data_IF_985164752857
#
_entry.id   IF_985164752857
#
_cell.length_a   1.000
_cell.length_b   1.000
_cell.length_c   1.000
_cell.angle_alpha   90.00
_cell.angle_beta   90.00
_cell.angle_gamma   90.00
#
_symmetry.space_group_name_H-M   'P 1'
#
loop_
_entity.id
_entity.type
_entity.pdbx_description
1 polymer ?
2 non-polymer ?
3 non-polymer ?
4 water ?
#
# COMPACT_ATOMS: atom_id res chain seq x y z
N UNK A 2 25.13 -0.60 -24.16
CA UNK A 2 26.03 -0.34 -23.02
C UNK A 2 25.25 0.33 -21.87
N UNK A 3 23.93 0.47 -22.01
CA UNK A 3 23.06 1.23 -21.07
C UNK A 3 21.83 0.37 -20.71
N UNK A 4 22.05 -0.91 -20.36
CA UNK A 4 21.05 -1.78 -19.68
C UNK A 4 21.16 -1.57 -18.18
N UNK A 5 20.05 -1.56 -17.45
CA UNK A 5 20.08 -1.41 -15.97
C UNK A 5 18.73 -1.78 -15.37
N UNK A 6 18.78 -2.48 -14.23
CA UNK A 6 17.61 -2.95 -13.48
C UNK A 6 17.67 -2.33 -12.08
N UNK A 7 16.59 -1.69 -11.66
CA UNK A 7 16.50 -0.93 -10.37
C UNK A 7 15.40 -1.58 -9.52
N UNK A 8 15.76 -2.07 -8.34
CA UNK A 8 14.81 -2.64 -7.35
C UNK A 8 14.44 -1.59 -6.31
N UNK A 9 13.16 -1.47 -6.01
CA UNK A 9 12.63 -0.71 -4.85
C UNK A 9 11.76 -1.66 -4.03
N UNK A 10 11.59 -1.36 -2.76
CA UNK A 10 10.76 -2.16 -1.83
C UNK A 10 9.55 -1.36 -1.41
N UNK A 11 8.41 -2.02 -1.30
CA UNK A 11 7.15 -1.51 -0.72
C UNK A 11 6.78 -2.41 0.44
N UNK A 12 6.18 -1.83 1.46
CA UNK A 12 5.54 -2.57 2.57
C UNK A 12 4.06 -2.24 2.55
N UNK A 13 3.23 -3.24 2.29
CA UNK A 13 1.77 -3.18 2.53
C UNK A 13 1.50 -3.79 3.91
N UNK A 14 0.55 -3.28 4.62
CA UNK A 14 0.21 -3.84 5.93
C UNK A 14 -1.12 -3.38 6.39
N UNK A 15 -1.55 -3.89 7.52
CA UNK A 15 -2.79 -3.47 8.18
C UNK A 15 -2.76 -3.84 9.63
N UNK A 16 -3.53 -3.13 10.39
CA UNK A 16 -3.76 -3.36 11.82
C UNK A 16 -5.24 -3.38 12.03
N UNK A 17 -5.69 -4.23 12.93
CA UNK A 17 -7.12 -4.33 13.27
C UNK A 17 -7.24 -4.78 14.72
N UNK A 18 -8.19 -4.22 15.43
CA UNK A 18 -8.43 -4.52 16.84
C UNK A 18 -9.92 -4.47 17.09
N UNK A 19 -10.37 -5.22 18.08
CA UNK A 19 -11.78 -5.23 18.53
C UNK A 19 -12.00 -3.97 19.37
N UNK A 20 -12.98 -3.15 19.00
CA UNK A 20 -13.42 -2.01 19.83
C UNK A 20 -13.86 -2.58 21.20
N UNK A 21 -13.41 -1.96 22.29
CA UNK A 21 -13.95 -2.20 23.66
C UNK A 21 -15.48 -2.38 23.58
N UNK A 22 -16.17 -1.45 22.91
CA UNK A 22 -17.63 -1.57 22.57
C UNK A 22 -17.81 -1.33 21.07
N UNK A 23 -18.73 -2.06 20.40
CA UNK A 23 -19.12 -1.71 19.03
C UNK A 23 -19.59 -0.25 18.93
N UNK A 24 -19.44 0.34 17.74
CA UNK A 24 -20.03 1.66 17.39
C UNK A 24 -21.54 1.52 17.35
N UNK A 25 -22.25 2.65 17.45
CA UNK A 25 -23.67 2.87 17.04
C UNK A 25 -24.04 1.92 15.90
N UNK A 26 -23.24 1.93 14.82
CA UNK A 26 -23.53 1.28 13.53
C UNK A 26 -23.35 -0.22 13.63
N UNK A 27 -22.92 -0.71 14.81
CA UNK A 27 -22.60 -2.12 15.05
C UNK A 27 -21.29 -2.52 14.38
N UNK A 28 -20.40 -1.55 14.16
CA UNK A 28 -19.00 -1.76 13.73
C UNK A 28 -18.19 -2.20 14.93
N UNK A 29 -17.62 -3.39 14.86
CA UNK A 29 -16.97 -4.09 15.98
C UNK A 29 -15.47 -3.78 16.02
N UNK A 30 -14.89 -3.40 14.87
CA UNK A 30 -13.42 -3.29 14.70
C UNK A 30 -13.04 -1.93 14.19
N UNK A 31 -11.87 -1.47 14.63
CA UNK A 31 -11.03 -0.44 13.97
C UNK A 31 -9.98 -1.17 13.17
N UNK A 32 -9.71 -0.69 11.98
CA UNK A 32 -8.57 -1.19 11.19
C UNK A 32 -7.91 -0.06 10.41
N UNK A 33 -6.68 -0.29 10.03
CA UNK A 33 -5.84 0.65 9.29
C UNK A 33 -5.03 -0.15 8.29
N UNK A 34 -5.04 0.27 7.04
CA UNK A 34 -4.26 -0.37 5.95
C UNK A 34 -3.34 0.69 5.37
N UNK A 35 -2.14 0.32 4.96
CA UNK A 35 -1.16 1.31 4.49
C UNK A 35 -0.27 0.69 3.41
N UNK A 36 0.38 1.58 2.70
CA UNK A 36 1.60 1.34 1.89
C UNK A 36 2.67 2.29 2.40
N UNK A 37 3.85 1.80 2.63
CA UNK A 37 5.01 2.63 3.05
C UNK A 37 6.28 2.08 2.44
N UNK A 38 7.36 2.85 2.50
CA UNK A 38 8.71 2.38 2.20
C UNK A 38 9.35 1.78 3.44
N UNK A 39 10.46 1.04 3.30
CA UNK A 39 11.30 0.70 4.44
C UNK A 39 11.89 1.96 5.07
N UNK A 40 12.60 1.79 6.18
CA UNK A 40 13.23 2.90 6.95
C UNK A 40 14.05 3.77 6.00
N UNK A 41 13.82 5.09 6.03
CA UNK A 41 14.73 6.14 5.48
C UNK A 41 14.61 6.24 3.95
N UNK A 42 13.62 5.59 3.35
CA UNK A 42 13.30 5.71 1.91
C UNK A 42 12.10 6.61 1.75
N UNK A 43 12.07 7.36 0.69
CA UNK A 43 10.95 8.24 0.36
C UNK A 43 10.32 7.74 -0.95
N UNK A 44 9.33 6.84 -0.85
CA UNK A 44 8.67 6.19 -2.02
C UNK A 44 7.88 7.25 -2.77
N UNK A 45 7.65 8.39 -2.16
CA UNK A 45 6.91 9.50 -2.80
C UNK A 45 7.64 9.98 -4.06
N UNK A 46 8.95 9.75 -4.15
CA UNK A 46 9.77 10.08 -5.35
C UNK A 46 9.24 9.36 -6.60
N UNK A 47 8.77 8.11 -6.48
CA UNK A 47 8.39 7.29 -7.67
C UNK A 47 6.90 6.95 -7.62
N UNK A 48 6.28 7.06 -6.45
CA UNK A 48 4.82 6.81 -6.26
C UNK A 48 4.08 8.14 -6.45
N UNK A 49 3.22 8.21 -7.46
CA UNK A 49 2.31 9.36 -7.72
C UNK A 49 1.15 9.36 -6.71
N UNK A 50 0.52 8.21 -6.50
CA UNK A 50 -0.64 8.08 -5.59
C UNK A 50 -0.82 6.62 -5.24
N UNK A 51 -1.47 6.34 -4.13
CA UNK A 51 -1.97 4.97 -3.82
C UNK A 51 -3.49 5.03 -3.74
N UNK A 52 -4.17 4.11 -4.44
CA UNK A 52 -5.64 3.98 -4.46
C UNK A 52 -6.01 2.69 -3.76
N UNK A 53 -6.71 2.82 -2.65
CA UNK A 53 -7.28 1.72 -1.84
C UNK A 53 -8.74 1.54 -2.25
N UNK A 54 -9.07 0.37 -2.80
CA UNK A 54 -10.43 0.00 -3.24
C UNK A 54 -11.14 -0.76 -2.12
N UNK A 55 -11.87 -0.03 -1.28
CA UNK A 55 -12.65 -0.58 -0.16
C UNK A 55 -13.81 -1.42 -0.72
N UNK A 56 -14.35 -2.30 0.08
CA UNK A 56 -15.56 -3.09 -0.22
C UNK A 56 -16.69 -2.14 -0.71
N UNK A 57 -17.54 -2.61 -1.64
CA UNK A 57 -18.75 -1.86 -2.15
C UNK A 57 -19.58 -1.32 -0.97
N UNK A 58 -19.56 -2.03 0.18
CA UNK A 58 -20.36 -1.72 1.40
C UNK A 58 -19.94 -0.39 2.04
N UNK A 59 -18.74 0.14 1.71
CA UNK A 59 -18.25 1.46 2.18
C UNK A 59 -18.70 2.53 1.22
N UNK A 60 -19.00 3.75 1.70
CA UNK A 60 -19.22 4.90 0.82
C UNK A 60 -17.88 5.46 0.31
N UNK A 61 -17.91 6.19 -0.81
CA UNK A 61 -16.71 6.56 -1.61
C UNK A 61 -15.65 5.50 -1.37
N UNK A 62 -15.81 4.29 -1.94
CA UNK A 62 -14.90 3.20 -1.64
C UNK A 62 -13.53 3.34 -2.34
N UNK A 63 -13.41 4.21 -3.34
CA UNK A 63 -12.11 4.57 -3.98
C UNK A 63 -11.39 5.63 -3.14
N UNK A 64 -10.42 5.22 -2.32
CA UNK A 64 -9.62 6.12 -1.44
C UNK A 64 -8.24 6.33 -2.03
N UNK A 65 -7.92 7.57 -2.33
CA UNK A 65 -6.65 8.02 -2.93
C UNK A 65 -5.84 8.69 -1.83
N UNK A 66 -4.58 8.30 -1.67
CA UNK A 66 -3.53 9.14 -1.04
C UNK A 66 -2.50 9.56 -2.09
N UNK A 67 -2.37 10.85 -2.33
CA UNK A 67 -1.45 11.44 -3.32
C UNK A 67 -0.10 11.76 -2.66
N UNK A 68 0.00 11.64 -1.33
CA UNK A 68 1.27 11.82 -0.60
C UNK A 68 1.19 11.02 0.70
N UNK A 69 2.34 10.75 1.36
CA UNK A 69 2.34 10.03 2.62
C UNK A 69 1.56 10.81 3.67
N UNK A 70 0.97 10.15 4.69
CA UNK A 70 0.89 8.70 4.75
C UNK A 70 -0.08 8.11 3.72
N UNK A 71 0.34 7.03 3.07
CA UNK A 71 -0.52 6.20 2.20
C UNK A 71 -1.28 5.20 3.10
N UNK A 72 -2.50 5.54 3.49
CA UNK A 72 -3.25 4.71 4.46
C UNK A 72 -4.72 5.07 4.45
N UNK A 73 -5.57 4.11 4.83
CA UNK A 73 -7.01 4.30 5.15
C UNK A 73 -7.24 3.78 6.55
N UNK A 74 -7.92 4.56 7.38
CA UNK A 74 -8.39 4.17 8.74
C UNK A 74 -9.92 4.07 8.72
N UNK A 75 -10.45 2.98 9.22
CA UNK A 75 -11.90 2.75 9.21
C UNK A 75 -12.30 1.91 10.39
N UNK A 76 -13.58 1.87 10.66
CA UNK A 76 -14.25 0.86 11.52
C UNK A 76 -15.18 0.04 10.65
N UNK A 77 -15.28 -1.25 10.94
CA UNK A 77 -16.22 -2.13 10.25
C UNK A 77 -16.43 -3.42 11.02
N UNK A 78 -17.04 -4.40 10.39
CA UNK A 78 -17.52 -5.61 11.08
C UNK A 78 -17.02 -6.88 10.38
N UNK A 79 -16.30 -6.75 9.23
CA UNK A 79 -15.85 -7.92 8.43
C UNK A 79 -14.62 -7.56 7.59
N UNK A 80 -13.67 -8.50 7.50
CA UNK A 80 -12.56 -8.48 6.53
C UNK A 80 -13.08 -8.53 5.10
N UNK A 81 -12.22 -8.25 4.14
CA UNK A 81 -12.53 -8.32 2.71
C UNK A 81 -11.22 -8.22 1.95
N UNK A 82 -11.25 -8.60 0.68
CA UNK A 82 -10.11 -8.46 -0.25
C UNK A 82 -10.12 -7.04 -0.82
N UNK A 83 -9.05 -6.31 -0.61
CA UNK A 83 -8.91 -4.90 -1.02
C UNK A 83 -7.89 -4.80 -2.15
N UNK A 84 -8.31 -4.43 -3.37
CA UNK A 84 -7.37 -4.05 -4.40
C UNK A 84 -6.64 -2.78 -3.97
N UNK A 85 -5.32 -2.80 -4.03
CA UNK A 85 -4.48 -1.61 -3.79
C UNK A 85 -3.70 -1.37 -5.07
N UNK A 86 -3.90 -0.21 -5.66
CA UNK A 86 -3.15 0.26 -6.85
C UNK A 86 -2.09 1.25 -6.40
N UNK A 87 -0.82 0.98 -6.71
CA UNK A 87 0.30 1.94 -6.51
C UNK A 87 0.70 2.49 -7.89
N UNK A 88 0.40 3.76 -8.14
CA UNK A 88 0.64 4.42 -9.44
C UNK A 88 2.01 5.06 -9.37
N UNK A 89 2.80 4.94 -10.42
CA UNK A 89 4.18 5.40 -10.48
C UNK A 89 4.23 6.75 -11.21
N UNK A 90 5.23 7.57 -10.90
CA UNK A 90 5.58 8.78 -11.69
C UNK A 90 6.43 8.33 -12.89
N UNK A 91 5.90 7.40 -13.67
CA UNK A 91 6.59 6.75 -14.82
C UNK A 91 5.89 7.19 -16.10
N UNK A 92 6.64 7.54 -17.12
CA UNK A 92 6.08 8.01 -18.40
C UNK A 92 5.72 6.80 -19.26
N UNK A 93 6.33 5.64 -19.00
CA UNK A 93 6.14 4.40 -19.81
C UNK A 93 5.67 3.26 -18.89
N UNK A 94 5.48 2.08 -19.45
CA UNK A 94 5.11 0.86 -18.70
C UNK A 94 6.30 0.42 -17.85
N UNK A 95 6.06 -0.20 -16.67
CA UNK A 95 4.73 -0.20 -16.05
C UNK A 95 4.39 1.13 -15.35
N UNK A 96 3.13 1.53 -15.45
CA UNK A 96 2.57 2.82 -14.98
C UNK A 96 2.08 2.67 -13.54
N UNK A 97 1.81 1.44 -13.13
CA UNK A 97 1.25 1.13 -11.81
C UNK A 97 1.46 -0.33 -11.53
N UNK A 98 1.31 -0.73 -10.28
CA UNK A 98 1.25 -2.14 -9.86
C UNK A 98 0.04 -2.31 -8.96
N UNK A 99 -0.62 -3.45 -9.08
CA UNK A 99 -1.90 -3.77 -8.46
C UNK A 99 -1.71 -4.95 -7.53
N UNK A 100 -2.03 -4.76 -6.27
CA UNK A 100 -1.99 -5.81 -5.25
C UNK A 100 -3.42 -6.19 -4.90
N UNK A 101 -3.62 -7.42 -4.47
CA UNK A 101 -4.88 -7.92 -3.86
C UNK A 101 -4.62 -8.13 -2.38
N UNK A 102 -5.06 -7.22 -1.53
CA UNK A 102 -4.69 -7.22 -0.09
C UNK A 102 -5.79 -7.92 0.72
N UNK A 103 -5.38 -8.90 1.52
CA UNK A 103 -6.24 -9.64 2.44
C UNK A 103 -6.40 -8.82 3.73
N UNK A 104 -7.44 -8.00 3.81
CA UNK A 104 -7.76 -7.24 5.06
C UNK A 104 -8.64 -8.09 5.96
N UNK A 105 -8.02 -8.90 6.80
CA UNK A 105 -8.73 -9.78 7.75
C UNK A 105 -8.73 -9.12 9.13
N UNK A 106 -9.72 -9.47 9.92
CA UNK A 106 -9.94 -8.92 11.28
C UNK A 106 -9.68 -10.04 12.29
N UNK A 107 -9.38 -9.69 13.54
CA UNK A 107 -9.24 -10.65 14.67
C UNK A 107 -10.64 -11.00 15.18
N UNK A 108 -10.97 -12.29 15.25
CA UNK A 108 -12.28 -12.78 15.76
C UNK A 108 -12.20 -13.02 17.27
N UNK A 109 -13.30 -13.51 17.86
CA UNK A 109 -13.40 -13.99 19.27
C UNK A 109 -12.60 -13.08 20.20
N UNK A 110 -11.59 -13.63 20.88
CA UNK A 110 -10.68 -12.89 21.79
C UNK A 110 -9.23 -13.01 21.32
N UNK A 111 -9.02 -13.24 20.02
CA UNK A 111 -7.67 -13.27 19.39
C UNK A 111 -7.03 -11.92 19.58
N UNK A 112 -5.69 -11.84 19.74
CA UNK A 112 -5.02 -10.55 19.84
C UNK A 112 -5.33 -9.66 18.63
N UNK A 113 -5.05 -8.35 18.70
CA UNK A 113 -5.17 -7.49 17.54
C UNK A 113 -4.27 -7.97 16.38
N UNK A 114 -4.62 -7.58 15.17
CA UNK A 114 -3.92 -8.00 13.92
C UNK A 114 -2.92 -6.90 13.57
N UNK A 115 -1.68 -7.26 13.32
CA UNK A 115 -0.61 -6.31 12.95
C UNK A 115 0.27 -6.98 11.91
N UNK A 116 -0.12 -6.89 10.63
CA UNK A 116 0.47 -7.69 9.52
C UNK A 116 1.23 -6.81 8.57
N UNK A 117 2.29 -7.34 8.00
CA UNK A 117 3.13 -6.65 7.01
C UNK A 117 3.38 -7.57 5.80
N UNK A 118 3.28 -7.00 4.64
CA UNK A 118 3.51 -7.68 3.36
C UNK A 118 4.61 -6.91 2.60
N UNK A 119 5.79 -7.49 2.50
CA UNK A 119 6.98 -6.89 1.85
C UNK A 119 6.99 -7.25 0.37
N UNK A 120 6.97 -6.25 -0.49
CA UNK A 120 6.93 -6.42 -1.97
C UNK A 120 8.21 -5.83 -2.56
N UNK A 121 8.90 -6.60 -3.39
CA UNK A 121 10.11 -6.17 -4.11
C UNK A 121 9.73 -5.89 -5.57
N UNK A 122 9.78 -4.65 -6.00
CA UNK A 122 9.48 -4.25 -7.39
C UNK A 122 10.79 -4.19 -8.18
N UNK A 123 10.85 -4.87 -9.31
CA UNK A 123 12.00 -4.85 -10.23
C UNK A 123 11.60 -4.10 -11.49
N UNK A 124 12.21 -2.95 -11.74
CA UNK A 124 12.08 -2.20 -13.02
C UNK A 124 13.27 -2.51 -13.92
N UNK A 125 13.02 -3.17 -15.05
CA UNK A 125 14.03 -3.40 -16.11
C UNK A 125 14.10 -2.18 -17.00
N UNK A 126 15.31 -1.62 -17.15
CA UNK A 126 15.61 -0.56 -18.12
C UNK A 126 14.58 0.54 -18.00
N UNK A 127 14.34 1.11 -16.80
CA UNK A 127 13.52 2.31 -16.68
C UNK A 127 14.11 3.47 -17.52
N UNK A 128 13.26 4.36 -17.99
CA UNK A 128 13.67 5.65 -18.60
C UNK A 128 14.67 6.35 -17.68
N UNK A 129 15.41 7.30 -18.21
CA UNK A 129 16.36 8.14 -17.46
C UNK A 129 15.60 8.84 -16.32
N UNK A 130 14.51 9.54 -16.66
CA UNK A 130 13.61 10.27 -15.72
C UNK A 130 13.27 9.37 -14.54
N UNK A 131 12.47 8.34 -14.80
CA UNK A 131 11.88 7.48 -13.75
C UNK A 131 12.98 6.77 -12.96
N UNK A 132 14.04 6.34 -13.63
CA UNK A 132 15.25 5.77 -12.98
C UNK A 132 15.74 6.71 -11.86
N UNK A 133 15.81 8.01 -12.12
CA UNK A 133 16.24 9.04 -11.14
C UNK A 133 15.38 8.90 -9.88
N UNK A 134 14.08 8.97 -10.08
CA UNK A 134 13.05 8.91 -9.02
C UNK A 134 13.22 7.63 -8.19
N UNK A 135 13.38 6.48 -8.83
CA UNK A 135 13.58 5.18 -8.14
C UNK A 135 14.80 5.29 -7.25
N UNK A 136 15.90 5.86 -7.76
CA UNK A 136 17.17 6.02 -7.00
C UNK A 136 16.98 7.05 -5.87
N UNK A 137 16.39 8.21 -6.16
CA UNK A 137 16.06 9.27 -5.14
C UNK A 137 15.31 8.64 -3.96
N UNK A 138 14.50 7.60 -4.24
CA UNK A 138 13.63 6.93 -3.24
C UNK A 138 14.46 5.90 -2.47
N UNK A 139 15.69 5.65 -2.90
CA UNK A 139 16.60 4.67 -2.25
C UNK A 139 16.56 3.32 -2.94
N UNK A 140 16.12 3.28 -4.19
CA UNK A 140 16.17 2.07 -5.03
C UNK A 140 17.60 1.68 -5.36
N UNK A 141 17.80 0.44 -5.81
CA UNK A 141 19.13 -0.23 -5.91
C UNK A 141 19.29 -0.87 -7.29
N UNK A 142 20.46 -0.71 -7.90
CA UNK A 142 20.79 -1.34 -9.19
C UNK A 142 21.20 -2.78 -8.96
N UNK A 143 20.85 -3.66 -9.90
CA UNK A 143 21.04 -5.13 -9.81
C UNK A 143 21.83 -5.62 -11.03
N UNK A 144 23.12 -5.31 -11.11
CA UNK A 144 24.10 -5.99 -12.01
C UNK A 144 25.24 -6.55 -11.16
X LIG B 1 -1.45 -11.60 -5.62
X LIG B 1 -2.15 -11.81 -4.42
X LIG B 1 -1.46 -10.18 -6.07
X LIG B 1 -1.49 -9.28 -4.98
X LIG C 1 7.20 1.07 -23.05
X LIG C 1 5.94 1.35 -22.47
X LIG C 1 7.43 1.84 -24.29
X LIG C 1 7.56 3.23 -24.08
X LIG D 1 13.42 1.84 -1.87
X LIG D 1 13.33 0.44 -1.70
X LIG D 1 12.14 2.51 -1.65
X LIG D 1 11.11 1.99 -2.47
X LIG E 1 8.68 9.96 4.08
X LIG E 1 9.68 10.91 4.43
X LIG E 1 8.74 8.72 4.90
X LIG E 1 9.98 8.54 5.58
X LIG F 1 7.46 -4.22 -11.18
X LIG F 1 6.38 -3.30 -11.13
X LIG F 1 7.17 -5.52 -10.50
X LIG F 1 8.34 -6.28 -10.18
X LIG G 1 -6.99 11.75 -10.08
X LIG G 1 -7.41 13.03 -10.52
X LIG G 1 -7.70 11.30 -8.86
X LIG G 1 -7.31 10.01 -8.46
X LIG H 1 -11.36 -12.19 4.18
X LIG H 1 -10.13 -11.64 4.62
X LIG H 1 -11.32 -12.63 2.74
X LIG H 1 -11.89 -13.91 2.53
X LIG I 1 -21.82 1.91 6.11
X LIG I 1 -20.68 1.87 6.55
X LIG I 1 -19.99 3.17 6.83
X LIG I 1 -20.74 4.59 6.21
X LIG I 1 -19.47 5.58 6.81
X LIG I 1 -18.51 4.88 7.45
X LIG I 1 -18.77 3.50 7.49
X LIG I 1 -20.00 0.72 6.69
X LIG I 1 -18.66 0.58 7.28
X LIG I 1 -18.42 -0.84 7.74
X LIG I 1 -20.50 -0.56 6.15
X LIG I 1 -19.36 -1.33 5.54
X LIG I 1 -18.42 -1.75 6.59
X LIG I 1 -17.98 -3.03 6.73
X LIG I 1 -17.44 -3.42 7.76
X LIG I 1 -18.16 -3.81 5.66
X LIG I 1 -17.24 -4.90 5.40
X LIG I 1 -17.85 -6.02 4.60
X LIG I 1 -17.04 -6.91 3.90
X LIG I 1 -17.55 -8.04 3.31
X LIG I 1 -18.90 -8.33 3.40
X LIG I 1 -19.73 -7.42 4.02
X LIG I 1 -19.22 -6.28 4.62
X LIG I 1 -19.41 -9.69 2.97
X LIG I 1 -18.67 -10.79 3.59
X LIG I 1 -18.95 -12.10 2.98
X LIG I 1 -18.43 -13.08 3.99
X LIG I 1 -18.80 -12.48 5.27
X LIG I 1 -19.00 -10.97 5.01
#
# INVERSE_FOLDING_TARGET
MDNQCTVQVRLELGHRAQLRKKPTTEGFTHDWMVFVRGPEQCDIQHFVEKVVFWLHDSFPKPRRVCKEPPYKVEESGYAGFIMPIEVHFKNKEEPRKVCFTYDLFLNLEGNPPVNHLRCEKLTFNNPTTEFRYKLLRAGGVMVMPEGAHHHHHH
EDO C1 O1 C2 O2
EDO C1 O1 C2 O2
EDO C1 O1 C2 O2
EDO C1 O1 C2 O2
EDO C1 O1 C2 O2
EDO C1 O1 C2 O2
EDO C1 O1 C2 O2
M7T O1 C15 C16 S C19 C18 C17 N3 C14 C13 C21 C20 N2 C O N C1 C2 C12 C11 C5 C4 C3 C6 N1 C10 C9 C8 C7
#
